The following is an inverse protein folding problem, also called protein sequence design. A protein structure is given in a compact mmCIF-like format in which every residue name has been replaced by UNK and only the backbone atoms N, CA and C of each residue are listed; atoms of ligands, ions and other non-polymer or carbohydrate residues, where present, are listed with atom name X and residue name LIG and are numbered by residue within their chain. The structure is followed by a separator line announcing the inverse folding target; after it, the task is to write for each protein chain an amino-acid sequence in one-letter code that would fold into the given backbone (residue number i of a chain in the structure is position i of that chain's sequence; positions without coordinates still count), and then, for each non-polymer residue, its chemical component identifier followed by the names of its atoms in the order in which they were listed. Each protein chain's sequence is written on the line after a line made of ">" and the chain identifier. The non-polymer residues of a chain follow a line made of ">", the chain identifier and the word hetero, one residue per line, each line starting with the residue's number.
data_IF_714743960420
#
_entry.id   IF_714743960420
#
_cell.length_a   1.000
_cell.length_b   1.000
_cell.length_c   1.000
_cell.angle_alpha   90.00
_cell.angle_beta   90.00
_cell.angle_gamma   90.00
#
_symmetry.space_group_name_H-M   'P 1'
#
loop_
_entity.id
_entity.type
_entity.pdbx_description
1 polymer ?
#
# COMPACT_ATOMS: atom_id res chain seq x y z
N UNK A 1 18.20 -11.36 4.74
CA UNK A 1 17.45 -9.90 5.16
C UNK A 1 18.31 -8.57 5.13
N UNK A 2 17.94 -7.32 4.12
CA UNK A 2 19.01 -6.05 4.69
C UNK A 2 18.91 -5.84 6.21
N UNK A 3 19.72 -5.20 6.68
CA UNK A 3 19.94 -4.50 7.92
C UNK A 3 19.35 -3.23 8.28
N UNK A 4 18.79 -2.80 9.45
CA UNK A 4 18.15 -1.70 9.73
C UNK A 4 18.55 -0.56 9.02
N UNK A 5 19.88 -0.63 8.92
CA UNK A 5 20.27 0.55 8.59
C UNK A 5 20.42 0.81 7.10
N UNK A 6 20.32 -0.31 6.44
CA UNK A 6 20.00 -0.17 5.01
C UNK A 6 19.05 0.38 4.56
N UNK A 7 17.61 0.39 5.20
CA UNK A 7 16.40 0.78 5.38
C UNK A 7 15.88 2.24 5.01
N UNK A 8 16.79 2.72 6.25
CA UNK A 8 17.06 3.71 6.96
C UNK A 8 17.59 4.68 5.89
N UNK A 9 19.54 4.55 5.20
CA UNK A 9 19.98 4.98 4.41
C UNK A 9 18.81 5.19 2.75
N UNK A 10 18.10 4.19 2.27
CA UNK A 10 17.59 4.27 1.68
C UNK A 10 16.31 5.29 1.88
N UNK A 11 15.59 5.63 2.60
CA UNK A 11 14.77 6.21 2.84
C UNK A 11 14.96 7.59 3.09
N UNK A 12 16.35 7.80 3.59
CA UNK A 12 16.69 9.13 3.87
C UNK A 12 17.28 9.38 2.05
N UNK A 13 17.33 8.53 1.57
CA UNK A 13 17.88 9.06 -0.12
C UNK A 13 16.54 9.54 -1.17
N UNK A 14 15.16 8.41 -0.50
CA UNK A 14 14.63 9.13 -0.96
C UNK A 14 13.65 10.83 -0.53
N UNK A 15 14.09 10.82 0.87
CA UNK A 15 13.77 12.19 1.42
C UNK A 15 14.39 13.39 0.43
N UNK A 16 15.63 12.94 0.16
CA UNK A 16 16.79 13.72 -0.42
C UNK A 16 16.31 14.17 -1.78
N UNK A 17 15.86 12.94 -2.75
CA UNK A 17 15.62 12.93 -3.74
C UNK A 17 14.25 13.55 -4.26
N UNK A 18 12.98 13.29 -3.37
CA UNK A 18 11.74 14.05 -3.02
C UNK A 18 12.11 15.72 -2.96
N UNK A 19 12.93 16.60 -1.96
CA UNK A 19 13.33 17.65 -1.90
C UNK A 19 13.89 18.13 -2.97
N UNK A 20 15.11 17.09 -3.94
CA UNK A 20 15.22 17.86 -5.38
C UNK A 20 13.90 17.99 -6.44
N UNK A 21 13.28 16.83 -6.48
CA UNK A 21 12.28 16.93 -7.07
C UNK A 21 11.03 18.18 -6.77
N UNK A 22 10.46 18.30 -5.26
CA UNK A 22 10.12 19.67 -5.29
C UNK A 22 10.75 20.93 -5.82
N UNK A 23 11.97 21.00 -6.08
CA UNK A 23 12.37 21.99 -6.64
C UNK A 23 12.80 22.37 -8.34
N UNK A 24 12.19 21.00 -8.73
CA UNK A 24 11.74 21.16 -10.03
C UNK A 24 10.14 21.41 -10.72
N UNK A 25 9.81 21.30 -11.80
CA UNK A 25 8.24 20.97 -12.01
C UNK A 25 7.86 19.92 -11.96
N UNK A 26 8.11 19.17 -11.59
CA UNK A 26 7.48 17.29 -11.39
C UNK A 26 6.30 17.51 -10.68
N UNK A 27 5.54 16.79 -11.45
CA UNK A 27 3.89 16.74 -10.90
C UNK A 27 3.49 16.77 -8.96
N UNK A 28 3.03 16.88 -8.86
CA UNK A 28 2.98 17.05 -6.85
C UNK A 28 2.99 15.89 -6.65
N UNK A 29 1.78 15.16 -7.29
CA UNK A 29 1.51 13.74 -6.92
C UNK A 29 2.84 12.43 -6.78
N UNK A 30 3.57 12.99 -8.07
CA UNK A 30 5.03 11.98 -7.46
C UNK A 30 5.69 12.34 -6.73
N UNK A 31 6.20 13.42 -6.26
CA UNK A 31 7.08 13.95 -5.60
C UNK A 31 6.15 13.58 -3.93
N UNK A 32 4.94 13.65 -3.61
CA UNK A 32 4.15 13.17 -2.57
C UNK A 32 4.50 11.69 -2.63
N UNK A 33 4.54 10.65 -3.65
CA UNK A 33 4.66 9.74 -3.92
C UNK A 33 6.42 9.27 -3.00
N UNK A 34 7.15 9.83 -3.87
CA UNK A 34 8.37 9.29 -3.64
C UNK A 34 8.30 9.95 -1.92
N UNK A 35 8.75 11.17 -1.05
CA UNK A 35 8.45 11.34 0.00
C UNK A 35 7.93 10.40 0.82
N UNK A 36 6.52 9.68 0.86
CA UNK A 36 5.92 8.75 1.29
C UNK A 36 6.54 7.42 1.48
N UNK A 37 7.19 7.35 0.19
CA UNK A 37 8.05 5.79 0.06
C UNK A 37 9.43 6.25 1.01
N UNK A 38 9.74 6.94 0.90
CA UNK A 38 11.42 7.01 1.87
C UNK A 38 11.01 7.22 3.67
N UNK A 39 9.55 7.96 3.94
CA UNK A 39 9.11 8.22 5.02
C UNK A 39 8.71 6.26 5.60
N UNK A 40 8.27 5.70 5.01
CA UNK A 40 7.93 4.38 5.24
C UNK A 40 8.92 3.27 5.55
N UNK A 41 10.00 3.81 4.50
CA UNK A 41 11.22 3.02 4.81
C UNK A 41 12.36 3.56 5.72
N UNK A 42 12.20 4.45 6.27
CA UNK A 42 12.67 5.02 7.43
C UNK A 42 11.84 4.52 8.32
N UNK A 43 10.72 4.28 9.08
CA UNK A 43 9.71 4.07 9.95
C UNK A 43 10.30 2.45 9.81
N UNK A 44 10.39 1.64 8.87
CA UNK A 44 10.31 0.38 8.89
C UNK A 44 11.66 0.37 9.68
N UNK A 45 12.52 0.74 9.11
CA UNK A 45 14.52 0.47 9.96
C UNK A 45 14.62 0.81 10.94
N UNK A 46 13.29 1.91 12.06
CA UNK A 46 13.61 2.43 13.00
C UNK A 46 12.61 1.17 13.56
N UNK A 47 11.77 0.85 13.46
CA UNK A 47 11.05 -0.41 13.74
C UNK A 47 11.80 -1.62 14.38
N UNK A 48 12.68 -2.36 12.88
CA UNK A 48 13.80 -3.35 13.14
C UNK A 48 14.72 -2.96 14.23
N UNK A 49 15.12 -1.67 14.11
CA UNK A 49 16.49 -1.38 15.24
C UNK A 49 15.81 -1.58 16.55
N UNK A 50 14.39 -1.01 16.79
CA UNK A 50 13.94 -1.11 18.27
C UNK A 50 13.59 -2.30 18.62
N UNK A 51 12.72 -3.44 17.97
CA UNK A 51 12.59 -4.45 18.40
C UNK A 51 13.54 -5.94 17.83
N UNK A 52 14.24 -5.31 17.34
CA UNK A 52 14.94 -6.66 16.61
C UNK A 52 13.84 -7.50 15.35
N UNK A 53 14.69 -8.33 14.78
CA UNK A 53 14.07 -9.36 13.88
C UNK A 53 12.90 -10.22 14.57
N UNK A 54 12.83 -9.91 15.85
CA UNK A 54 11.38 -10.49 16.26
C UNK A 54 10.24 -9.92 15.89
N UNK A 55 10.25 -8.59 16.03
CA UNK A 55 9.16 -8.00 15.76
C UNK A 55 8.74 -8.02 13.94
N UNK A 56 9.40 -8.83 13.32
CA UNK A 56 9.11 -9.30 11.95
C UNK A 56 8.77 -10.37 11.93
N UNK A 57 8.71 -11.47 12.80
CA UNK A 57 8.02 -12.94 13.29
C UNK A 57 6.46 -12.67 13.12
N UNK A 58 5.98 -12.28 12.01
CA UNK A 58 4.54 -12.61 12.12
C UNK A 58 4.30 -13.91 12.52
N UNK A 59 3.47 -14.34 13.59
CA UNK A 59 2.70 -14.85 13.50
C UNK A 59 2.08 -15.87 12.40
N UNK A 60 2.14 -17.42 12.37
CA UNK A 60 1.45 -18.29 11.11
C UNK A 60 0.66 -17.60 10.64
N UNK A 61 -0.60 -17.58 11.87
CA UNK A 61 -1.69 -16.86 11.83
C UNK A 61 -2.33 -15.30 11.15
N UNK A 62 -1.12 -14.16 11.43
CA UNK A 62 -1.04 -12.83 11.01
C UNK A 62 -0.95 -13.32 9.10
N UNK A 63 0.26 -14.22 8.83
CA UNK A 63 0.83 -14.01 7.92
C UNK A 63 -0.22 -15.14 6.99
N UNK A 64 -1.28 -15.99 7.47
CA UNK A 64 -2.51 -16.54 6.49
C UNK A 64 -3.58 -15.94 6.84
N UNK A 65 -3.94 -14.53 7.80
CA UNK A 65 -4.86 -13.64 7.68
C UNK A 65 -4.50 -12.58 6.59
N UNK A 66 -3.54 -12.26 6.49
CA UNK A 66 -2.72 -11.30 5.33
C UNK A 66 -2.94 -11.48 4.21
N UNK A 67 -2.58 -12.95 3.69
CA UNK A 67 -2.96 -13.63 2.65
C UNK A 67 -4.16 -13.59 1.57
N UNK A 68 -5.41 -14.44 3.16
CA UNK A 68 -6.35 -13.94 2.74
C UNK A 68 -6.88 -12.74 2.37
N UNK A 69 -6.90 -12.21 3.12
CA UNK A 69 -7.57 -10.66 3.07
C UNK A 69 -6.92 -9.92 1.55
N UNK A 70 -5.75 -10.17 1.53
CA UNK A 70 -5.17 -9.33 -0.22
C UNK A 70 -5.96 -10.22 -1.17
N UNK A 71 -6.00 -11.52 -0.85
CA UNK A 71 -6.76 -12.01 -1.97
C UNK A 71 -8.34 -11.93 -2.36
N UNK A 72 -8.83 -11.83 -1.10
CA UNK A 72 -10.42 -11.00 -0.49
C UNK A 72 -10.08 -9.80 -1.27
N UNK A 73 -9.31 -8.49 -1.39
CA UNK A 73 -9.41 -7.24 -1.64
C UNK A 73 -8.99 -7.43 -3.24
N UNK A 74 -7.89 -8.22 -3.58
CA UNK A 74 -7.79 -8.56 -4.90
C UNK A 74 -9.14 -8.55 -5.99
N UNK A 75 -9.95 -9.89 -5.28
CA UNK A 75 -10.84 -9.87 -6.01
C UNK A 75 -12.30 -9.16 -6.15
N UNK A 76 -12.26 -8.30 -4.99
CA UNK A 76 -13.39 -7.34 -4.82
C UNK A 76 -12.75 -6.29 -5.38
N UNK A 77 -11.54 -6.06 -5.71
CA UNK A 77 -10.75 -4.35 -6.77
C UNK A 77 -11.08 -5.12 -8.41
N UNK A 78 -10.93 -6.77 -8.41
CA UNK A 78 -11.35 -7.08 -9.70
C UNK A 78 -13.07 -6.73 -10.27
N UNK A 79 -13.54 -6.62 -9.37
CA UNK A 79 -15.51 -6.65 -9.75
C UNK A 79 -15.70 -5.57 -9.64
N UNK A 80 -14.72 -4.80 -9.06
CA UNK A 80 -14.78 -3.32 -8.53
C UNK A 80 -14.42 -2.12 -10.54
N UNK A 81 -13.40 -2.56 -10.81
CA UNK A 81 -12.89 -2.52 -11.95
C UNK A 81 -13.47 -3.22 -13.10
N UNK A 82 -13.76 -4.16 -13.16
CA UNK A 82 -15.15 -4.88 -14.27
C UNK A 82 -16.40 -3.97 -14.24
N UNK A 83 -16.81 -3.24 -13.10
CA UNK A 83 -18.00 -2.46 -13.04
C UNK A 83 -17.33 -1.15 -13.55
N UNK A 84 -16.81 -0.47 -13.06
CA UNK A 84 -16.32 0.71 -13.92
C UNK A 84 -15.53 0.85 -15.17
N UNK A 85 -15.29 -0.39 -15.88
CA UNK A 85 -14.77 -0.71 -16.98
C UNK A 85 -16.29 -0.72 -17.53
N UNK A 86 -17.54 -0.88 -17.63
CA UNK A 86 -18.80 -1.43 -18.13
C UNK A 86 -19.27 -0.09 -18.55
N UNK A 87 -19.29 0.89 -17.05
CA UNK A 87 -19.80 2.26 -17.09
C UNK A 87 -19.09 3.19 -17.60
N UNK A 88 -17.99 3.53 -17.79
CA UNK A 88 -17.45 4.46 -19.18
C UNK A 88 -17.43 3.69 -20.39
N UNK A 89 -17.45 2.43 -20.63
CA UNK A 89 -17.24 1.61 -21.70
C UNK A 89 -19.44 1.80 -22.54
N UNK A 90 -20.06 2.50 -21.39
CA UNK A 90 -21.34 2.23 -21.88
C UNK A 90 -21.77 3.49 -22.00
N UNK A 91 -20.67 4.86 -21.77
CA UNK A 91 -20.86 5.93 -21.67
C UNK A 91 -21.98 6.88 -20.45
N UNK A 92 -21.94 6.09 -19.03
CA UNK A 92 -23.19 6.15 -18.16
C UNK A 92 -21.79 7.07 -17.50
N UNK A 93 -20.92 7.25 -17.39
CA UNK A 93 -20.05 7.58 -16.37
C UNK A 93 -18.80 7.74 -17.25
N UNK A 94 -18.24 9.30 -17.62
CA UNK A 94 -16.92 9.70 -18.43
C UNK A 94 -15.60 9.57 -17.41
N UNK A 95 -15.08 8.70 -17.23
CA UNK A 95 -13.78 8.58 -16.38
C UNK A 95 -12.84 9.54 -16.57
N UNK A 96 -11.73 9.82 -15.81
CA UNK A 96 -10.33 10.26 -16.30
C UNK A 96 -9.29 9.15 -16.16
N UNK A 97 -8.57 8.46 -16.83
CA UNK A 97 -7.66 7.33 -16.12
C UNK A 97 -6.67 7.98 -14.70
N UNK A 98 -6.57 9.25 -14.22
CA UNK A 98 -5.72 9.58 -13.24
C UNK A 98 -6.84 9.01 -11.87
N UNK A 99 -8.32 9.76 -12.47
CA UNK A 99 -9.11 9.65 -10.75
C UNK A 99 -9.22 7.88 -10.91
N UNK A 100 -9.19 6.79 -11.99
CA UNK A 100 -9.69 5.41 -12.01
C UNK A 100 -8.54 4.86 -11.25
N UNK A 101 -7.26 4.98 -11.77
CA UNK A 101 -5.79 4.73 -10.91
C UNK A 101 -5.87 4.80 -9.50
N UNK A 102 -6.27 6.27 -9.26
CA UNK A 102 -5.63 6.76 -7.93
C UNK A 102 -7.09 5.98 -6.84
N UNK A 103 -8.20 5.67 -7.58
CA UNK A 103 -9.37 5.45 -7.27
C UNK A 103 -9.51 3.90 -6.66
N UNK A 104 -8.99 3.15 -7.35
CA UNK A 104 -8.81 1.54 -7.54
C UNK A 104 -7.39 1.49 -6.26
N UNK A 105 -6.47 2.24 -5.86
CA UNK A 105 -5.33 1.83 -5.17
C UNK A 105 -5.81 2.28 -3.51
N UNK A 106 -6.81 3.45 -3.82
CA UNK A 106 -7.60 3.74 -2.36
C UNK A 106 -8.31 2.44 -1.69
N UNK A 107 -9.15 1.90 -3.09
CA UNK A 107 -10.09 0.64 -2.59
C UNK A 107 -9.15 -0.59 -2.40
N UNK A 108 -8.41 -1.15 -2.90
CA UNK A 108 -7.75 -1.86 -2.72
C UNK A 108 -7.03 -1.97 -1.35
N UNK A 109 -6.48 -1.16 -0.69
CA UNK A 109 -5.82 -0.69 0.45
C UNK A 109 -7.18 -0.89 1.86
N UNK A 110 -8.13 0.46 1.15
CA UNK A 110 -9.09 -0.14 2.28
C UNK A 110 -9.73 -1.27 2.29
N UNK A 111 -10.26 -1.80 1.13
CA UNK A 111 -11.04 -3.09 1.12
C UNK A 111 -10.08 -4.21 1.98
N UNK A 112 -8.58 -4.32 2.14
CA UNK A 112 -7.57 -4.90 2.44
C UNK A 112 -7.54 -4.79 3.90
N UNK A 113 -8.00 -3.66 4.71
CA UNK A 113 -7.90 -3.61 5.81
C UNK A 113 -9.33 -3.66 6.24
N UNK A 114 -10.71 -3.56 5.69
CA UNK A 114 -11.90 -4.26 5.72
C UNK A 114 -11.61 -5.85 6.07
N UNK A 115 -11.46 -6.79 5.33
CA UNK A 115 -10.90 -8.00 5.18
C UNK A 115 -10.63 -8.27 5.94
N UNK A 116 -9.10 -7.67 5.90
CA UNK A 116 -8.30 -8.06 7.53
C UNK A 116 -9.02 -7.93 8.96
N UNK A 117 -9.80 -7.35 9.24
CA UNK A 117 -10.67 -6.45 9.76
C UNK A 117 -11.77 -7.99 10.36
N UNK A 118 -12.66 -7.90 9.56
CA UNK A 118 -13.83 -9.26 9.09
C UNK A 118 -12.67 -10.45 9.43
N UNK A 119 -12.29 -10.87 8.50
CA UNK A 119 -11.58 -12.28 9.08
C UNK A 119 -11.08 -12.50 10.31
N UNK A 120 -10.08 -11.26 11.27
CA UNK A 120 -9.98 -11.26 12.35
C UNK A 120 -10.85 -11.46 13.38
N UNK A 121 -12.21 -10.73 12.75
CA UNK A 121 -13.22 -11.19 13.96
C UNK A 121 -14.05 -12.59 13.97
N UNK A 122 -13.73 -13.77 12.42
CA UNK A 122 -14.19 -14.61 12.35
C UNK A 122 -13.59 -16.00 13.62
N UNK A 123 -12.56 -15.52 14.61
CA UNK A 123 -11.87 -16.50 15.07
C UNK A 123 -11.08 -17.68 14.03
N UNK A 124 -10.47 -18.80 14.65
CA UNK A 124 -9.40 -19.10 13.59
C UNK A 124 -9.98 -20.03 12.70
N UNK A 125 -9.82 -19.74 11.28
CA UNK A 125 -9.90 -20.38 10.22
C UNK A 125 -9.32 -21.77 9.97
N UNK A 126 -9.54 -22.93 10.76
CA UNK A 126 -8.74 -24.11 11.01
C UNK A 126 -8.42 -24.55 9.26
#
# INVERSE_FOLDING_TARGET
>A
MMKPTTYMGLGVLFLFSGFGLAAGDVHPSVNATVMTCGLILILRGVRLRRHGEEALKCDERTRKLGAWAATYSWFATLMATSILYWLDYLDILKLQPEIIYGTIVMFMSFSMLAFRWVLAWKGDVS
#
